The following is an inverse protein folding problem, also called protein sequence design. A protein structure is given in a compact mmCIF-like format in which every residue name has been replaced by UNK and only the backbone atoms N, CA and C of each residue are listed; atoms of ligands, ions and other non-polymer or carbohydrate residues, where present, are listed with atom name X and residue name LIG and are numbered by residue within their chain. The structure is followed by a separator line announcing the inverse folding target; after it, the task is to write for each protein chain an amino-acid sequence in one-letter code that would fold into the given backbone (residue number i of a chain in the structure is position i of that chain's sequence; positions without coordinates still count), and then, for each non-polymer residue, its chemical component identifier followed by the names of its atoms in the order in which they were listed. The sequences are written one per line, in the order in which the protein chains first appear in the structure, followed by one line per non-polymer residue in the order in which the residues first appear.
data_IF_760189662825
#
_entry.id   IF_760189662825
#
_cell.length_a   1.000
_cell.length_b   1.000
_cell.length_c   1.000
_cell.angle_alpha   90.00
_cell.angle_beta   90.00
_cell.angle_gamma   90.00
#
_symmetry.space_group_name_H-M   'P 1'
#
loop_
_entity.id
_entity.type
_entity.pdbx_description
1 polymer ?
#
# COMPACT_ATOMS: atom_id res chain seq x y z
N UNK A 1 10.08 5.46 -54.43
CA UNK A 1 10.05 5.26 -52.93
C UNK A 1 9.36 4.54 -52.15
N UNK A 2 9.26 3.45 -51.88
CA UNK A 2 8.39 2.51 -51.23
C UNK A 2 8.64 2.93 -49.46
N UNK A 3 6.96 3.20 -48.98
CA UNK A 3 6.99 3.57 -47.63
C UNK A 3 7.07 2.37 -46.80
N UNK A 4 8.70 2.49 -46.36
CA UNK A 4 9.05 1.25 -45.11
C UNK A 4 7.62 1.39 -43.94
N UNK A 5 6.56 1.11 -44.15
CA UNK A 5 5.67 0.74 -42.34
C UNK A 5 6.56 0.38 -41.53
N UNK A 6 6.92 1.06 -40.52
CA UNK A 6 7.79 -0.08 -39.59
C UNK A 6 6.99 -1.19 -39.24
N UNK A 7 8.14 -2.27 -38.95
CA UNK A 7 7.93 -3.54 -39.18
C UNK A 7 7.63 -3.91 -37.88
N UNK A 8 7.58 -3.07 -36.58
CA UNK A 8 6.91 -3.26 -35.49
C UNK A 8 5.79 -2.92 -35.14
N UNK A 9 4.60 -3.64 -35.01
CA UNK A 9 3.43 -3.14 -34.47
C UNK A 9 2.74 -1.53 -33.34
N UNK A 10 1.86 -0.73 -34.09
CA UNK A 10 1.94 0.60 -33.76
C UNK A 10 0.55 -0.06 -32.28
N UNK A 11 -0.07 -0.55 -32.41
CA UNK A 11 -1.34 -0.71 -31.58
C UNK A 11 -0.78 -1.27 -30.12
N UNK A 12 -0.95 -0.23 -29.34
CA UNK A 12 -0.74 -0.99 -27.80
C UNK A 12 -0.68 -2.08 -27.24
N UNK A 13 -2.00 -3.21 -27.96
CA UNK A 13 -2.36 -4.57 -27.98
C UNK A 13 -1.65 -5.77 -28.44
N UNK A 14 -1.00 -5.05 -29.64
CA UNK A 14 0.00 -5.90 -30.36
C UNK A 14 1.77 -5.87 -30.08
N UNK A 15 1.53 -4.85 -29.67
CA UNK A 15 3.06 -4.26 -29.16
C UNK A 15 3.21 -5.15 -27.78
N UNK A 16 2.09 -5.41 -27.03
CA UNK A 16 1.90 -6.24 -25.97
C UNK A 16 2.14 -7.54 -25.85
N UNK A 17 1.53 -7.90 -27.32
CA UNK A 17 1.52 -9.85 -27.75
C UNK A 17 2.61 -9.80 -28.30
N UNK A 18 3.12 -8.76 -28.94
CA UNK A 18 4.36 -9.58 -29.88
C UNK A 18 6.15 -8.84 -29.03
N UNK A 19 5.92 -7.87 -28.47
CA UNK A 19 6.75 -7.20 -27.83
C UNK A 19 7.16 -6.99 -26.26
N UNK A 20 5.91 -7.37 -25.73
CA UNK A 20 5.44 -7.55 -24.24
C UNK A 20 5.52 -6.61 -23.43
N UNK A 21 5.17 -6.50 -22.18
CA UNK A 21 4.71 -5.52 -21.31
C UNK A 21 5.71 -4.48 -21.06
N UNK A 22 7.19 -5.08 -21.23
CA UNK A 22 7.86 -3.33 -20.91
C UNK A 22 8.29 -2.57 -22.23
N UNK A 23 7.48 -3.11 -23.11
CA UNK A 23 7.24 -1.93 -24.71
C UNK A 23 6.52 -0.97 -24.32
N UNK A 24 5.21 -0.82 -23.36
CA UNK A 24 4.42 -0.07 -23.31
C UNK A 24 4.61 1.03 -22.02
N UNK A 25 3.97 2.10 -21.89
CA UNK A 25 3.96 3.33 -20.92
C UNK A 25 2.50 2.87 -20.07
N UNK A 26 2.23 3.28 -18.82
CA UNK A 26 1.39 3.20 -18.45
C UNK A 26 0.08 3.58 -19.03
N UNK A 27 0.00 4.33 -19.94
CA UNK A 27 -0.89 5.08 -20.92
C UNK A 27 -1.88 3.94 -21.41
N UNK A 28 -0.79 3.46 -22.05
CA UNK A 28 -0.71 2.22 -23.09
C UNK A 28 -1.19 0.68 -22.35
N UNK A 29 -0.77 0.67 -21.52
CA UNK A 29 -1.09 -0.80 -20.26
C UNK A 29 -2.68 -0.31 -19.76
N UNK A 30 -3.24 0.98 -19.60
CA UNK A 30 -4.59 1.45 -19.29
C UNK A 30 -5.33 1.17 -20.76
N UNK A 31 -4.72 1.62 -22.06
CA UNK A 31 -5.21 1.39 -23.05
C UNK A 31 -5.81 0.43 -23.05
N UNK A 32 -5.06 -0.56 -23.38
CA UNK A 32 -5.17 -2.63 -23.56
C UNK A 32 -5.90 -2.65 -22.84
N UNK A 33 -6.25 -2.59 -21.12
CA UNK A 33 -7.05 -2.96 -20.32
C UNK A 33 -8.39 -2.13 -20.22
N UNK A 34 -8.68 -0.79 -20.58
CA UNK A 34 -10.18 -0.32 -21.17
C UNK A 34 -10.99 -0.82 -22.26
N UNK A 35 -10.05 -1.62 -23.21
CA UNK A 35 -10.13 -1.64 -24.25
C UNK A 35 -10.39 -0.38 -25.23
N UNK A 36 -12.18 -1.01 -26.04
CA UNK A 36 -12.72 0.37 -26.92
C UNK A 36 -13.33 1.58 -26.12
N UNK A 37 -13.39 2.77 -26.52
CA UNK A 37 -14.30 3.89 -26.10
C UNK A 37 -15.35 3.38 -25.81
N UNK A 38 -16.39 4.50 -25.59
CA UNK A 38 -17.46 4.13 -25.25
C UNK A 38 -18.33 5.40 -25.74
N UNK A 39 -19.38 5.03 -26.19
CA UNK A 39 -20.11 5.76 -26.51
C UNK A 39 -19.32 7.19 -27.63
N UNK A 40 -19.32 8.22 -27.94
CA UNK A 40 -18.36 9.40 -28.32
C UNK A 40 -17.25 9.34 -27.72
N UNK A 41 -16.74 8.77 -26.78
CA UNK A 41 -15.19 8.75 -25.99
C UNK A 41 -14.46 7.61 -26.82
N UNK A 42 -13.54 8.28 -27.27
CA UNK A 42 -12.05 7.32 -27.74
C UNK A 42 -11.45 7.45 -26.91
N UNK A 43 -10.68 5.73 -26.43
CA UNK A 43 -9.93 5.22 -25.27
C UNK A 43 -8.63 6.27 -25.27
N UNK A 44 -7.80 7.18 -25.72
CA UNK A 44 -7.21 7.76 -25.59
C UNK A 44 -7.53 9.37 -24.91
N UNK A 45 -8.89 9.82 -25.17
CA UNK A 45 -9.36 10.39 -24.65
C UNK A 45 -9.83 10.38 -22.52
N UNK A 46 -10.30 8.75 -22.66
CA UNK A 46 -10.42 8.65 -21.29
C UNK A 46 -9.01 8.57 -20.21
N UNK A 47 -8.08 7.39 -20.93
CA UNK A 47 -6.87 7.53 -20.44
C UNK A 47 -6.08 8.94 -20.26
N UNK A 48 -6.44 9.91 -20.81
CA UNK A 48 -6.08 11.39 -20.87
C UNK A 48 -6.83 11.71 -19.54
N UNK A 49 -8.38 11.72 -19.28
CA UNK A 49 -9.05 12.10 -18.34
C UNK A 49 -8.51 11.43 -17.21
N UNK A 50 -8.16 10.10 -16.84
CA UNK A 50 -7.76 9.53 -15.67
C UNK A 50 -6.58 9.91 -15.53
N UNK A 51 -5.81 10.31 -16.47
CA UNK A 51 -3.88 10.81 -16.30
C UNK A 51 -4.40 12.61 -15.30
N UNK A 52 -5.56 13.37 -15.75
CA UNK A 52 -5.71 14.56 -15.03
C UNK A 52 -6.30 14.46 -13.76
N UNK A 53 -7.04 13.07 -13.65
CA UNK A 53 -7.72 13.09 -12.21
C UNK A 53 -6.49 12.83 -11.33
N UNK A 54 -5.71 12.10 -12.19
CA UNK A 54 -4.63 11.45 -10.90
C UNK A 54 -3.66 12.57 -10.71
N UNK A 55 -3.49 14.00 -11.31
CA UNK A 55 -2.61 14.82 -11.24
C UNK A 55 -1.27 14.28 -11.92
N UNK A 56 -1.23 13.70 -13.16
CA UNK A 56 -0.31 13.01 -13.80
C UNK A 56 0.73 12.11 -12.93
N UNK A 57 -0.31 11.78 -11.68
CA UNK A 57 0.60 10.38 -10.71
C UNK A 57 -0.24 9.10 -10.57
N UNK A 58 0.03 8.39 -11.50
CA UNK A 58 -0.31 7.04 -11.66
C UNK A 58 -0.84 6.26 -10.58
N UNK A 59 0.20 6.51 -9.24
CA UNK A 59 0.20 5.68 -8.02
C UNK A 59 -1.55 6.21 -6.98
N UNK A 60 -1.82 6.85 -7.60
CA UNK A 60 -2.97 7.66 -6.76
C UNK A 60 -4.20 6.93 -7.62
N UNK A 61 -3.78 6.03 -8.51
CA UNK A 61 -5.27 5.34 -8.94
C UNK A 61 -5.26 4.22 -8.15
N UNK A 62 -4.49 3.77 -6.94
CA UNK A 62 -4.91 2.92 -6.13
C UNK A 62 -5.55 3.15 -4.55
N UNK A 63 -5.98 4.90 -4.46
CA UNK A 63 -6.85 5.40 -3.75
C UNK A 63 -7.69 5.51 -3.80
N UNK A 64 -8.26 5.33 -5.65
CA UNK A 64 -9.42 5.52 -6.08
C UNK A 64 -10.91 4.43 -6.08
N UNK A 65 -11.95 4.58 -5.77
CA UNK A 65 -13.20 3.84 -5.97
C UNK A 65 -13.68 3.85 -7.02
N UNK A 66 -14.21 3.00 -7.13
CA UNK A 66 -15.41 2.68 -8.58
C UNK A 66 -15.84 3.95 -9.41
N UNK A 67 -16.56 4.82 -8.16
CA UNK A 67 -17.31 6.00 -7.94
C UNK A 67 -16.36 6.80 -8.69
N UNK A 68 -15.46 6.89 -8.21
CA UNK A 68 -14.34 8.22 -9.08
C UNK A 68 -13.82 8.25 -10.04
N UNK A 69 -13.62 6.94 -10.46
CA UNK A 69 -13.59 6.94 -11.72
C UNK A 69 -14.46 7.00 -12.45
N UNK A 70 -15.41 6.98 -12.48
CA UNK A 70 -16.87 7.01 -13.39
C UNK A 70 -17.19 8.47 -13.11
N UNK A 71 -16.14 9.06 -12.75
CA UNK A 71 -16.49 10.84 -13.00
C UNK A 71 -15.93 11.05 -14.54
N UNK A 72 -15.07 9.96 -14.91
CA UNK A 72 -14.22 10.09 -16.62
C UNK A 72 -15.65 9.94 -17.71
N UNK A 73 -15.94 10.92 -18.24
CA UNK A 73 -16.82 10.45 -19.21
C UNK A 73 -16.13 9.15 -20.02
N UNK A 74 -16.84 8.30 -20.33
CA UNK A 74 -16.81 7.81 -21.43
C UNK A 74 -16.23 6.15 -20.39
N UNK A 75 -15.94 6.51 -19.48
CA UNK A 75 -15.53 5.48 -18.22
C UNK A 75 -16.64 5.25 -17.36
N UNK A 76 -17.43 4.22 -17.97
CA UNK A 76 -18.93 3.20 -16.87
C UNK A 76 -18.44 2.41 -15.77
N UNK A 77 -19.26 1.61 -15.10
CA UNK A 77 -19.09 1.48 -14.43
C UNK A 77 -18.48 0.18 -14.55
N UNK A 78 -18.05 -0.92 -15.57
CA UNK A 78 -18.12 -1.90 -15.70
C UNK A 78 -16.48 -1.94 -16.11
N UNK A 79 -15.85 -0.85 -16.56
CA UNK A 79 -14.69 -0.75 -16.67
C UNK A 79 -13.66 0.07 -15.87
N UNK A 80 -14.51 0.89 -14.95
CA UNK A 80 -14.01 0.89 -13.53
C UNK A 80 -13.92 0.14 -12.79
N UNK A 81 -14.86 -0.71 -12.59
CA UNK A 81 -14.42 -1.93 -11.71
C UNK A 81 -13.48 -2.54 -12.10
N UNK A 82 -13.12 -2.98 -13.55
CA UNK A 82 -11.92 -3.85 -14.19
C UNK A 82 -10.45 -2.77 -13.73
N UNK A 83 -10.31 -1.78 -13.97
CA UNK A 83 -9.05 -1.19 -13.39
C UNK A 83 -8.93 -1.60 -11.89
N UNK A 84 -9.91 -1.06 -11.06
CA UNK A 84 -9.95 -1.32 -9.90
C UNK A 84 -9.58 -2.83 -9.03
N UNK A 85 -10.08 -3.77 -9.67
CA UNK A 85 -9.57 -4.91 -9.42
C UNK A 85 -8.34 -5.43 -10.10
N UNK A 86 -7.89 -5.27 -11.38
CA UNK A 86 -6.91 -5.35 -11.87
C UNK A 86 -5.48 -4.40 -10.78
N UNK A 87 -6.09 -3.69 -10.46
CA UNK A 87 -4.75 -2.24 -9.16
C UNK A 87 -4.76 -3.66 -7.87
N UNK A 88 -6.20 -3.79 -7.50
CA UNK A 88 -6.10 -4.22 -6.44
C UNK A 88 -5.61 -5.90 -6.62
N UNK A 89 -5.62 -6.78 -8.09
CA UNK A 89 -4.96 -7.74 -7.83
C UNK A 89 -3.04 -7.38 -7.75
N UNK A 90 -2.95 -6.54 -8.31
CA UNK A 90 -1.29 -6.40 -8.43
C UNK A 90 -1.14 -6.14 -7.01
N UNK A 91 -1.71 -5.39 -6.36
CA UNK A 91 -1.35 -5.33 -4.54
C UNK A 91 -1.26 -6.49 -4.06
N UNK A 92 -2.30 -7.55 -4.12
CA UNK A 92 -2.14 -8.54 -3.11
C UNK A 92 -0.93 -9.68 -4.03
N UNK A 93 -0.33 -9.75 -5.24
CA UNK A 93 0.42 -10.30 -5.45
C UNK A 93 1.86 -9.74 -5.61
N UNK A 94 2.10 -8.41 -5.23
CA UNK A 94 3.34 -7.54 -4.88
C UNK A 94 3.61 -8.16 -3.41
N UNK A 95 2.50 -8.01 -2.70
CA UNK A 95 2.25 -7.80 -1.26
C UNK A 95 1.91 -8.60 -0.60
N UNK A 96 1.82 -10.75 -0.99
CA UNK A 96 1.36 -11.45 -0.11
C UNK A 96 1.08 -11.86 1.15
N UNK A 97 0.41 -11.22 1.87
CA UNK A 97 0.08 -11.31 3.22
C UNK A 97 -0.36 -12.61 3.60
N UNK A 98 0.10 -13.35 3.70
CA UNK A 98 -0.36 -14.75 4.89
C UNK A 98 0.40 -14.99 5.81
N UNK A 99 -0.94 -15.17 6.90
CA UNK A 99 -0.60 -15.93 7.66
C UNK A 99 0.58 -16.69 8.06
N UNK A 100 1.41 -16.95 8.88
CA UNK A 100 2.48 -18.04 8.58
C UNK A 100 3.71 -16.91 8.51
N UNK A 101 3.59 -16.17 7.48
CA UNK A 101 4.90 -15.38 7.14
C UNK A 101 6.29 -15.10 8.58
N UNK A 102 7.12 -15.53 7.98
CA UNK A 102 7.84 -15.24 8.99
C UNK A 102 8.76 -13.96 8.90
N UNK A 103 8.91 -12.98 9.62
CA UNK A 103 9.14 -11.72 9.47
C UNK A 103 11.06 -11.41 10.48
N UNK A 104 11.78 -11.51 9.29
CA UNK A 104 12.85 -11.83 9.90
C UNK A 104 14.33 -10.14 10.29
N UNK A 105 13.64 -9.70 10.09
CA UNK A 105 14.39 -7.75 10.01
C UNK A 105 13.09 -6.87 9.85
N UNK A 106 14.05 -5.42 9.84
CA UNK A 106 12.79 -4.53 9.45
C UNK A 106 12.48 -4.23 8.08
N UNK A 107 13.39 -4.65 7.14
CA UNK A 107 13.20 -4.70 5.77
C UNK A 107 12.10 -5.52 5.23
N UNK A 108 11.88 -6.51 6.21
CA UNK A 108 10.77 -7.68 5.39
C UNK A 108 9.95 -7.57 6.21
N UNK A 109 9.90 -6.72 7.32
CA UNK A 109 8.67 -6.36 7.52
C UNK A 109 7.63 -4.82 6.86
N UNK A 110 8.64 -3.62 6.52
CA UNK A 110 8.22 -2.94 5.44
C UNK A 110 7.85 -3.24 4.58
N UNK A 111 8.43 -4.40 3.27
CA UNK A 111 7.85 -5.12 2.32
C UNK A 111 6.66 -5.66 2.69
N UNK A 112 6.21 -6.02 3.72
CA UNK A 112 4.86 -7.03 4.17
C UNK A 112 3.92 -6.08 4.26
N UNK A 113 4.50 -4.88 4.82
CA UNK A 113 3.28 -3.79 4.81
C UNK A 113 3.00 -2.60 3.92
N UNK A 114 4.18 -2.87 2.69
CA UNK A 114 4.00 -1.21 1.97
C UNK A 114 2.65 -1.26 1.17
N UNK A 115 1.93 -2.43 0.81
CA UNK A 115 0.71 -1.92 0.12
C UNK A 115 -0.23 -1.59 1.58
N UNK A 116 0.01 -1.95 2.36
CA UNK A 116 -1.35 -1.26 3.31
C UNK A 116 -1.30 -0.07 3.56
N UNK A 117 -0.06 1.29 3.08
CA UNK A 117 0.33 2.28 3.39
C UNK A 117 0.50 2.82 2.15
N UNK A 118 0.53 2.02 1.04
CA UNK A 118 0.83 2.89 -0.68
C UNK A 118 -0.49 3.90 -0.71
N UNK A 119 -0.55 5.39 -0.65
CA UNK A 119 -0.98 6.34 -1.40
C UNK A 119 -2.37 6.55 -0.07
N UNK A 120 -2.10 6.66 1.22
CA UNK A 120 -2.94 6.84 2.36
C UNK A 120 -2.27 8.28 2.61
N UNK A 121 -3.62 9.08 2.09
CA UNK A 121 -3.06 10.67 2.54
C UNK A 121 -3.56 10.92 3.95
N UNK A 122 -4.39 9.92 5.00
CA UNK A 122 -3.92 10.08 6.48
C UNK A 122 -3.05 9.13 6.98
N UNK A 123 -2.44 9.46 8.48
CA UNK A 123 -2.12 8.58 9.35
C UNK A 123 -2.61 7.57 9.94
N UNK A 124 -2.12 6.11 9.58
CA UNK A 124 -2.81 5.19 10.16
C UNK A 124 -1.71 4.15 10.82
N UNK A 125 -1.80 3.82 11.67
CA UNK A 125 -1.81 2.65 12.94
C UNK A 125 -1.95 1.51 12.97
N UNK A 126 -1.18 0.41 12.70
CA UNK A 126 -1.11 -0.88 12.71
C UNK A 126 -0.29 -1.94 13.39
N UNK A 127 -0.49 -2.97 13.86
CA UNK A 127 0.26 -4.32 14.54
C UNK A 127 -0.02 -5.15 13.78
N UNK A 128 1.14 -6.11 13.86
CA UNK A 128 1.59 -7.49 13.28
C UNK A 128 1.36 -7.82 14.49
N UNK A 129 0.54 -9.35 14.85
CA UNK A 129 0.61 -10.29 15.88
C UNK A 129 1.45 -11.36 15.32
N UNK A 130 2.67 -11.24 16.57
CA UNK A 130 3.86 -12.85 16.00
C UNK A 130 3.58 -13.76 17.09
N UNK A 131 3.87 -15.14 16.52
CA UNK A 131 4.27 -16.26 17.38
C UNK A 131 5.22 -16.56 17.41
N UNK A 132 5.95 -17.43 18.50
CA UNK A 132 7.26 -17.69 19.05
C UNK A 132 7.95 -17.93 17.62
N UNK A 133 8.13 -18.00 16.79
CA UNK A 133 8.89 -18.23 15.68
C UNK A 133 8.95 -16.95 14.54
N UNK A 134 8.31 -15.55 15.12
CA UNK A 134 7.91 -14.53 14.61
C UNK A 134 7.51 -14.61 13.16
N UNK A 135 6.38 -15.38 13.31
CA UNK A 135 5.62 -15.91 12.16
C UNK A 135 3.83 -14.63 12.37
N UNK A 136 3.54 -14.32 11.41
CA UNK A 136 2.15 -13.15 11.48
C UNK A 136 1.01 -14.36 11.78
N UNK A 137 0.34 -14.35 13.05
CA UNK A 137 -0.37 -14.80 13.15
C UNK A 137 -2.00 -13.56 12.55
N UNK A 138 -2.12 -12.41 12.58
CA UNK A 138 -2.57 -11.63 12.05
C UNK A 138 -2.23 -10.33 11.78
N UNK A 139 -2.93 -9.33 11.11
CA UNK A 139 -2.55 -7.63 10.62
C UNK A 139 -3.50 -7.35 11.18
N UNK A 140 -3.41 -6.25 12.06
CA UNK A 140 -4.85 -5.32 12.82
C UNK A 140 -4.42 -4.07 12.33
N UNK A 141 -5.46 -3.34 12.27
CA UNK A 141 -5.56 -2.01 11.93
C UNK A 141 -6.20 -1.10 12.98
N UNK A 142 -5.66 -0.61 13.81
CA UNK A 142 -5.55 0.17 14.80
C UNK A 142 -6.64 1.61 14.91
N UNK A 143 -5.80 2.34 13.98
CA UNK A 143 -6.99 3.46 13.45
C UNK A 143 -6.23 4.06 12.34
N UNK A 144 -7.18 5.04 11.66
CA UNK A 144 -6.70 6.23 10.96
C UNK A 144 -6.97 7.71 11.59
N UNK A 145 -6.79 8.35 10.70
CA UNK A 145 -6.54 10.00 11.21
C UNK A 145 -5.93 10.99 11.70
N UNK A 146 -6.02 12.33 11.57
CA UNK A 146 -4.70 13.24 11.61
C UNK A 146 -4.43 14.32 12.87
N UNK A 147 -3.34 14.47 12.73
CA UNK A 147 -2.64 15.48 13.18
C UNK A 147 -2.66 15.94 15.05
N UNK A 148 -3.49 15.75 15.67
CA UNK A 148 -3.52 15.73 16.96
C UNK A 148 -3.47 14.28 17.63
N UNK A 149 -2.29 14.00 18.21
CA UNK A 149 -1.95 12.97 19.13
C UNK A 149 -2.78 11.78 19.10
N UNK A 150 -2.70 10.62 18.28
CA UNK A 150 -3.21 9.38 17.85
C UNK A 150 -3.24 9.08 19.50
N UNK A 151 -4.54 8.57 19.89
CA UNK A 151 -4.04 8.33 21.53
C UNK A 151 -4.78 6.64 20.87
N UNK A 152 -3.51 6.26 20.64
CA UNK A 152 -3.71 4.56 20.69
C UNK A 152 -3.97 3.99 22.24
N UNK A 153 -4.97 3.54 22.81
CA UNK A 153 -5.19 2.88 24.19
C UNK A 153 -4.35 1.48 23.85
N UNK A 154 -3.70 1.85 24.56
CA UNK A 154 -2.83 0.28 24.98
C UNK A 154 -3.32 -0.73 25.47
N UNK A 155 -4.33 -0.19 26.44
CA UNK A 155 -5.51 -1.76 26.95
C UNK A 155 -5.77 -2.49 25.63
N UNK A 156 -6.60 -1.87 24.53
CA UNK A 156 -7.51 -1.95 23.31
C UNK A 156 -5.90 -3.23 22.60
N UNK A 157 -4.59 -2.62 22.85
CA UNK A 157 -3.87 -3.12 22.12
C UNK A 157 -3.31 -4.40 22.43
N UNK A 158 -3.45 -4.91 23.88
CA UNK A 158 -2.89 -5.90 24.55
C UNK A 158 -4.13 -6.69 24.47
N UNK A 159 -5.37 -6.04 24.81
CA UNK A 159 -6.38 -7.37 24.73
C UNK A 159 -6.04 -7.75 23.15
N UNK A 160 -6.12 -7.22 22.06
CA UNK A 160 -6.09 -8.03 20.86
C UNK A 160 -4.75 -9.10 20.33
N UNK A 161 -3.91 -8.55 21.44
CA UNK A 161 -2.40 -9.50 21.23
C UNK A 161 -2.83 -10.89 22.03
N UNK A 162 -3.69 -10.29 23.21
CA UNK A 162 -3.86 -11.65 24.31
C UNK A 162 -5.11 -12.49 23.54
N UNK A 163 -5.58 -12.02 22.94
CA UNK A 163 -6.73 -12.66 21.71
C UNK A 163 -6.64 -13.29 20.89
N UNK A 164 -5.45 -13.24 20.32
CA UNK A 164 -4.59 -13.94 18.96
C UNK A 164 -3.42 -14.37 19.81
N UNK A 165 -3.25 -15.13 20.91
CA UNK A 165 -2.64 -15.58 21.73
C UNK A 165 -0.65 -15.30 21.24
N UNK A 166 -0.71 -14.08 21.03
CA UNK A 166 0.79 -13.34 20.28
C UNK A 166 1.60 -13.54 21.28
N UNK A 167 3.07 -13.82 21.11
CA UNK A 167 3.91 -14.23 21.96
C UNK A 167 4.98 -12.79 21.45
N UNK A 168 4.39 -12.18 20.34
CA UNK A 168 5.49 -10.95 20.19
C UNK A 168 4.94 -9.88 19.25
N UNK A 169 4.46 -8.91 18.99
CA UNK A 169 4.11 -8.13 18.18
C UNK A 169 5.17 -6.41 17.06
N UNK A 170 4.84 -6.17 16.19
CA UNK A 170 5.43 -5.45 15.69
C UNK A 170 4.38 -3.78 15.94
N UNK A 171 4.37 -2.40 15.96
CA UNK A 171 3.68 -1.59 15.32
C UNK A 171 4.06 -0.72 14.72
N UNK A 172 3.07 -0.58 13.50
CA UNK A 172 3.66 0.23 12.52
C UNK A 172 2.73 1.73 12.10
N UNK A 173 3.51 2.77 11.52
CA UNK A 173 2.48 4.05 11.24
C UNK A 173 3.26 4.99 10.28
N UNK A 174 1.85 5.34 9.16
CA UNK A 174 2.69 6.43 8.19
C UNK A 174 3.04 7.60 8.41
N UNK A 175 3.52 8.18 8.01
CA UNK A 175 3.94 9.68 7.84
C UNK A 175 3.08 10.16 6.62
N UNK A 176 2.06 10.59 6.23
CA UNK A 176 2.16 11.21 4.98
C UNK A 176 2.75 12.30 4.51
N UNK A 177 3.45 13.13 5.27
CA UNK A 177 4.42 14.12 4.93
C UNK A 177 5.49 13.88 4.32
N UNK A 178 5.87 12.50 3.96
CA UNK A 178 7.15 12.13 3.79
C UNK A 178 8.34 12.02 4.82
N UNK A 179 7.80 12.54 6.12
CA UNK A 179 8.97 12.09 6.70
C UNK A 179 8.89 11.29 7.47
N UNK A 180 10.95 10.63 7.86
CA UNK A 180 10.24 9.32 8.78
C UNK A 180 11.22 9.23 9.93
N UNK A 181 11.24 10.54 10.32
CA UNK A 181 11.85 11.03 11.57
C UNK A 181 10.42 10.63 12.66
N UNK A 182 11.20 10.18 13.45
CA UNK A 182 10.02 9.68 15.02
C UNK A 182 9.43 11.09 14.97
N UNK A 183 8.23 12.22 15.83
CA UNK A 183 7.76 12.15 16.93
C UNK A 183 8.40 12.30 18.28
N UNK A 184 8.02 13.06 19.15
CA UNK A 184 7.87 12.78 20.65
C UNK A 184 6.54 12.05 21.11
N UNK A 185 5.84 12.07 20.14
CA UNK A 185 4.59 10.87 20.57
C UNK A 185 4.61 9.58 20.06
N UNK A 186 5.49 9.60 19.00
CA UNK A 186 5.73 8.59 18.89
C UNK A 186 7.34 7.26 19.76
N UNK A 187 7.82 8.09 19.70
CA UNK A 187 8.53 8.17 21.01
C UNK A 187 8.64 7.33 22.32
N UNK A 188 7.60 8.11 22.83
CA UNK A 188 6.15 8.39 24.24
C UNK A 188 5.51 6.72 23.88
N UNK A 189 4.53 6.61 22.57
CA UNK A 189 3.73 5.52 22.48
C UNK A 189 4.53 4.24 22.60
N UNK A 190 5.57 4.47 21.87
CA UNK A 190 6.73 3.36 21.69
C UNK A 190 7.41 3.31 23.39
N UNK A 191 7.92 3.64 24.34
CA UNK A 191 8.07 3.59 25.44
C UNK A 191 6.99 2.93 26.62
N UNK A 192 6.08 3.72 26.15
CA UNK A 192 4.48 2.82 26.96
C UNK A 192 4.16 1.72 26.50
N UNK A 193 4.27 1.29 24.89
CA UNK A 193 3.92 -0.24 24.68
C UNK A 193 5.35 -1.35 25.32
N UNK A 194 6.50 -0.58 25.07
CA UNK A 194 7.56 -1.44 25.62
C UNK A 194 7.67 -1.70 27.29
N UNK A 195 6.60 -1.11 27.92
CA UNK A 195 6.43 -1.00 29.10
C UNK A 195 5.38 -2.21 29.69
N UNK A 196 4.19 -1.50 28.59
CA UNK A 196 2.82 -2.99 29.07
C UNK A 196 3.59 -4.16 28.47
N UNK A 197 4.16 -4.20 27.42
CA UNK A 197 5.20 -5.70 27.17
C UNK A 197 5.47 -6.87 27.99
N UNK A 198 6.67 -5.63 28.82
CA UNK A 198 7.39 -6.48 29.50
C UNK A 198 6.32 -6.99 30.87
N UNK A 199 5.33 -6.58 31.01
CA UNK A 199 3.60 -6.64 32.25
C UNK A 199 3.21 -8.10 31.42
N UNK A 200 3.19 -7.77 30.50
CA UNK A 200 2.33 -9.29 29.83
C UNK A 200 3.11 -10.32 29.53
N UNK A 201 4.75 -10.05 29.18
CA UNK A 201 5.62 -11.22 28.47
C UNK A 201 5.32 -11.27 27.05
N UNK A 202 4.56 -10.41 26.70
CA UNK A 202 4.69 -10.41 25.05
C UNK A 202 6.04 -9.38 24.10
N UNK A 203 6.44 -9.78 23.61
CA UNK A 203 7.49 -8.78 23.39
C UNK A 203 7.12 -7.64 22.14
N UNK A 204 7.20 -6.58 22.42
CA UNK A 204 7.65 -5.82 21.25
C UNK A 204 9.00 -5.84 20.45
N UNK A 205 8.52 -6.17 18.94
CA UNK A 205 10.36 -6.60 18.47
C UNK A 205 10.17 -5.10 17.52
N UNK A 206 9.57 -4.41 17.45
CA UNK A 206 9.85 -3.27 16.62
C UNK A 206 8.90 -2.31 16.26
N UNK A 207 9.00 -0.74 15.85
CA UNK A 207 8.20 -0.25 15.46
C UNK A 207 8.94 0.71 14.41
N UNK A 208 8.27 0.50 13.04
CA UNK A 208 8.12 1.35 12.10
C UNK A 208 7.68 2.58 11.32
N UNK A 209 8.16 3.64 11.13
CA UNK A 209 7.67 4.49 10.46
C UNK A 209 7.61 4.60 8.95
N UNK A 210 6.37 4.29 8.26
CA UNK A 210 6.70 4.30 6.68
C UNK A 210 6.35 5.94 6.00
N UNK A 211 7.32 5.79 4.98
CA UNK A 211 6.96 7.06 3.81
C UNK A 211 6.98 6.39 2.96
N UNK A 212 6.39 6.53 1.73
CA UNK A 212 6.20 6.07 0.65
C UNK A 212 7.04 4.92 0.38
N UNK A 213 8.33 5.43 -0.34
CA UNK A 213 9.56 4.24 -0.31
C UNK A 213 10.60 3.69 0.47
N UNK A 214 10.05 4.87 1.59
CA UNK A 214 11.50 4.34 2.76
C UNK A 214 10.52 4.49 4.18
N UNK A 215 11.50 3.94 5.37
CA UNK A 215 11.22 3.57 6.43
C UNK A 215 12.22 3.89 7.37
N UNK A 216 11.66 4.17 8.68
CA UNK A 216 12.52 3.91 9.91
C UNK A 216 12.18 3.02 10.83
N UNK A 217 13.11 2.53 11.91
CA UNK A 217 12.96 1.28 12.59
C UNK A 217 13.58 1.53 13.99
N UNK A 218 12.88 1.79 14.75
CA UNK A 218 13.45 1.75 16.35
C UNK A 218 14.14 1.05 16.88
N UNK A 219 14.27 -0.55 16.19
CA UNK A 219 15.39 -1.25 16.89
C UNK A 219 16.66 -1.25 15.88
N UNK A 220 16.34 -0.83 14.73
CA UNK A 220 17.86 -0.64 13.59
C UNK A 220 18.63 0.43 14.05
N UNK A 221 18.08 1.30 14.95
CA UNK A 221 18.01 2.93 15.16
C UNK A 221 18.66 3.07 16.35
N UNK A 222 18.23 1.62 17.66
CA UNK A 222 18.80 1.32 18.92
C UNK A 222 18.26 2.67 19.43
N UNK A 223 17.04 2.98 19.44
CA UNK A 223 15.74 4.22 19.32
C UNK A 223 14.85 3.35 20.57
N UNK A 224 14.62 3.81 22.23
CA UNK A 224 13.62 2.77 22.81
C UNK A 224 13.90 1.30 23.07
N UNK A 225 14.11 0.47 21.74
CA UNK A 225 14.12 -1.24 21.91
C UNK A 225 15.32 -1.56 21.59
#
# INVERSE_FOLDING_TARGET
MQNLKSVYPSLPKERLIYLGKSSLSCSELLTVMIGNGSGDYHVHHIVKEIKNLTHNKWHQLYQMEVKDLCQVSGLGPSKAAKIIAALELSKRIQFPQSKGTKLVNSSVVFHFMKSKFFGLSTETFWMICLNQQSKVIDVIHLFSGGLTSTIVDVRVIFQKLISNESTSFIILHNHPSGNIQPSQSDISITKKLLQASKIFDIKLLDHLIIADNSYFSFKDHNIVL
#
